data_IF_298735805728
#
_entry.id   IF_298735805728
#
_cell.length_a   1.000
_cell.length_b   1.000
_cell.length_c   1.000
_cell.angle_alpha   90.00
_cell.angle_beta   90.00
_cell.angle_gamma   90.00
#
_symmetry.space_group_name_H-M   'P 1'
#
loop_
_entity.id
_entity.type
_entity.pdbx_description
1 polymer ?
#
# COMPACT_ATOMS: atom_id res chain seq x y z
N UNK A 1 1.79 -15.08 36.69
CA UNK A 1 2.88 -14.67 37.51
C UNK A 1 2.68 -14.20 38.36
N UNK A 2 3.42 -14.78 39.71
CA UNK A 2 4.11 -14.82 40.94
C UNK A 2 5.02 -13.71 40.96
N UNK A 3 4.92 -12.71 42.01
CA UNK A 3 6.37 -11.36 42.06
C UNK A 3 6.59 -11.69 43.61
N UNK A 4 7.44 -12.12 44.13
CA UNK A 4 7.89 -11.77 45.65
C UNK A 4 9.35 -11.33 45.61
N UNK A 5 9.63 -10.68 47.18
CA UNK A 5 11.19 -9.74 47.05
C UNK A 5 12.57 -10.74 46.25
N UNK A 6 11.98 -12.14 46.27
CA UNK A 6 13.44 -13.12 46.33
C UNK A 6 13.20 -13.96 44.96
N UNK A 7 11.90 -14.30 44.40
CA UNK A 7 11.44 -15.19 43.76
C UNK A 7 10.28 -14.72 43.02
N UNK A 8 10.50 -14.96 41.48
CA UNK A 8 9.77 -14.09 39.99
C UNK A 8 9.49 -15.52 39.48
N UNK A 9 8.11 -15.85 39.40
CA UNK A 9 7.12 -16.88 38.74
C UNK A 9 6.90 -16.19 37.60
N UNK A 10 7.21 -17.05 36.13
CA UNK A 10 5.84 -16.44 34.61
C UNK A 10 4.84 -17.12 34.48
N UNK A 11 3.85 -16.66 33.97
CA UNK A 11 3.19 -17.00 33.46
C UNK A 11 3.07 -18.13 32.29
N UNK A 12 2.41 -18.69 32.04
CA UNK A 12 2.44 -19.64 31.04
C UNK A 12 2.43 -18.88 29.50
N UNK A 13 3.46 -19.52 28.53
CA UNK A 13 3.94 -18.96 27.29
C UNK A 13 2.79 -17.34 26.74
N UNK A 14 2.05 -17.35 26.41
CA UNK A 14 1.72 -16.11 25.43
C UNK A 14 1.31 -15.27 26.31
N UNK A 15 0.42 -15.48 27.70
CA UNK A 15 0.54 -14.72 28.86
C UNK A 15 1.90 -13.95 29.42
N UNK A 16 2.41 -14.25 29.33
CA UNK A 16 3.69 -13.60 29.89
C UNK A 16 4.55 -12.71 28.94
N UNK A 17 3.92 -12.64 28.12
CA UNK A 17 4.67 -11.22 27.00
C UNK A 17 3.86 -9.78 26.76
N UNK A 18 2.52 -10.09 27.29
CA UNK A 18 1.04 -9.68 27.56
C UNK A 18 0.86 -8.59 28.39
N UNK A 19 1.67 -7.91 29.09
CA UNK A 19 1.18 -7.15 29.83
C UNK A 19 0.53 -5.88 29.92
N UNK A 20 -0.28 -5.60 31.14
CA UNK A 20 -1.75 -4.69 31.21
C UNK A 20 -2.73 -5.32 30.78
N UNK A 21 -3.50 -4.22 30.44
CA UNK A 21 -5.14 -4.58 29.98
C UNK A 21 -5.16 -4.84 28.84
N UNK A 22 -5.86 -6.09 28.03
CA UNK A 22 -5.99 -6.52 27.27
C UNK A 22 -6.53 -5.68 26.05
N UNK A 23 -6.49 -5.49 24.65
CA UNK A 23 -7.10 -4.40 23.98
C UNK A 23 -8.64 -5.03 23.51
N UNK A 24 -9.44 -5.66 24.57
CA UNK A 24 -10.86 -6.54 24.06
C UNK A 24 -11.43 -5.38 22.82
N UNK A 25 -11.45 -3.84 22.94
CA UNK A 25 -12.78 -3.13 22.02
C UNK A 25 -11.95 -3.66 20.69
N UNK A 26 -10.87 -2.92 20.47
CA UNK A 26 -10.03 -3.46 19.47
C UNK A 26 -10.36 -4.81 18.67
N UNK A 27 -10.16 -5.75 19.65
CA UNK A 27 -10.25 -7.26 19.30
C UNK A 27 -11.46 -7.40 18.89
N UNK A 28 -12.89 -7.13 19.75
CA UNK A 28 -13.94 -7.05 18.95
C UNK A 28 -14.50 -6.66 17.66
N UNK A 29 -14.15 -5.40 17.49
CA UNK A 29 -13.83 -4.15 16.36
C UNK A 29 -13.21 -4.86 15.24
N UNK A 30 -11.89 -5.42 15.25
CA UNK A 30 -11.21 -6.55 14.05
C UNK A 30 -12.14 -7.36 13.64
N UNK A 31 -13.00 -8.51 14.94
CA UNK A 31 -13.90 -9.27 14.35
C UNK A 31 -14.98 -9.09 13.64
N UNK A 32 -15.36 -7.77 13.25
CA UNK A 32 -16.59 -7.17 12.80
C UNK A 32 -15.98 -6.92 11.57
N UNK A 33 -14.42 -6.30 11.32
CA UNK A 33 -13.63 -6.16 9.90
C UNK A 33 -13.88 -7.21 9.50
N UNK A 34 -13.71 -8.79 10.10
CA UNK A 34 -13.16 -9.79 9.35
C UNK A 34 -14.88 -10.24 8.63
N UNK A 35 -16.02 -9.95 9.36
CA UNK A 35 -17.57 -10.42 9.23
C UNK A 35 -17.76 -9.55 8.11
N UNK A 36 -17.12 -8.04 7.64
CA UNK A 36 -17.59 -7.47 6.40
C UNK A 36 -16.80 -8.03 5.10
N UNK A 37 -15.63 -8.38 5.41
CA UNK A 37 -14.62 -9.25 4.32
C UNK A 37 -15.62 -10.26 3.86
N UNK A 38 -15.80 -11.57 4.89
CA UNK A 38 -16.28 -12.19 4.27
C UNK A 38 -17.81 -12.01 3.55
N UNK A 39 -18.18 -11.20 4.31
CA UNK A 39 -19.75 -10.98 3.64
C UNK A 39 -19.55 -9.67 2.14
N UNK A 40 -18.28 -9.60 1.91
CA UNK A 40 -18.18 -8.85 0.07
C UNK A 40 -17.87 -9.78 -0.06
N UNK A 41 -17.41 -11.17 0.49
CA UNK A 41 -16.57 -12.46 -0.19
C UNK A 41 -15.28 -11.95 -1.39
N UNK A 42 -13.99 -12.54 -0.56
CA UNK A 42 -13.02 -12.80 -0.94
C UNK A 42 -12.36 -12.30 -2.51
N UNK A 43 -13.21 -13.43 -3.30
CA UNK A 43 -13.04 -13.66 -4.42
C UNK A 43 -13.91 -12.36 -5.25
N UNK A 44 -14.60 -11.98 -4.71
CA UNK A 44 -15.48 -10.69 -5.60
C UNK A 44 -14.46 -9.42 -5.41
N UNK A 45 -13.71 -9.02 -4.05
CA UNK A 45 -12.64 -8.26 -3.56
C UNK A 45 -11.40 -8.31 -4.74
N UNK A 46 -10.90 -9.83 -4.69
CA UNK A 46 -10.40 -9.87 -5.90
C UNK A 46 -9.89 -9.37 -7.04
N UNK A 47 -11.49 -10.03 -7.91
CA UNK A 47 -12.10 -9.44 -9.00
C UNK A 47 -12.24 -8.73 -9.35
N UNK A 48 -12.52 -7.48 -8.45
CA UNK A 48 -12.96 -6.21 -8.12
C UNK A 48 -11.31 -5.08 -8.75
N UNK A 49 -10.87 -5.31 -7.62
CA UNK A 49 -9.58 -4.63 -7.39
C UNK A 49 -8.42 -5.30 -8.85
N UNK A 50 -8.85 -6.44 -9.54
CA UNK A 50 -8.01 -6.79 -10.17
C UNK A 50 -8.27 -5.95 -11.92
N UNK A 51 -10.11 -6.23 -11.76
CA UNK A 51 -10.21 -4.67 -12.93
C UNK A 51 -9.67 -3.38 -13.11
N UNK A 52 -9.81 -3.02 -12.05
CA UNK A 52 -9.29 -1.57 -11.44
C UNK A 52 -8.11 -1.54 -11.66
N UNK A 53 -6.74 -2.54 -11.16
CA UNK A 53 -5.60 -2.01 -11.50
C UNK A 53 -5.06 -2.65 -12.70
N UNK A 54 -6.00 -3.44 -13.74
CA UNK A 54 -5.56 -3.39 -15.15
C UNK A 54 -6.17 -2.31 -16.08
N UNK A 55 -7.57 -1.76 -15.59
CA UNK A 55 -7.30 -0.45 -16.48
C UNK A 55 -6.77 0.27 -15.71
N UNK A 56 -5.74 0.32 -14.65
CA UNK A 56 -4.69 1.73 -14.45
C UNK A 56 -3.50 1.34 -15.08
N UNK A 57 -3.05 -0.06 -14.90
CA UNK A 57 -2.20 -0.30 -15.46
C UNK A 57 -2.19 0.25 -17.31
N UNK A 58 -3.32 -0.25 -17.85
CA UNK A 58 -3.27 0.32 -19.48
C UNK A 58 -2.99 1.89 -19.92
N UNK A 59 -3.84 2.28 -18.73
CA UNK A 59 -3.59 3.93 -18.56
C UNK A 59 -1.96 4.17 -18.42
N UNK A 60 -1.27 4.38 -17.33
CA UNK A 60 -0.09 4.73 -16.74
C UNK A 60 1.08 4.14 -18.02
N UNK A 61 0.61 2.83 -18.79
CA UNK A 61 1.70 2.46 -19.67
C UNK A 61 1.65 3.13 -21.31
N UNK A 62 0.45 3.94 -21.34
CA UNK A 62 0.89 5.02 -22.51
C UNK A 62 1.33 6.03 -22.52
N UNK A 63 1.74 6.48 -20.62
CA UNK A 63 2.63 7.49 -20.73
C UNK A 63 4.18 6.86 -20.90
N UNK A 64 5.05 7.19 -21.65
CA UNK A 64 6.40 6.77 -22.07
C UNK A 64 7.23 7.07 -20.41
N UNK A 65 7.19 8.23 -19.77
CA UNK A 65 8.38 8.76 -18.45
C UNK A 65 7.43 7.69 -17.64
N UNK A 66 6.61 6.90 -17.71
CA UNK A 66 6.35 6.17 -16.69
C UNK A 66 7.10 4.33 -16.67
N UNK A 67 7.89 4.18 -15.89
CA UNK A 67 8.36 2.44 -15.79
C UNK A 67 7.78 2.25 -14.63
N UNK A 68 6.97 1.08 -15.11
CA UNK A 68 6.39 0.44 -14.05
C UNK A 68 7.19 -0.86 -13.49
N UNK A 69 6.99 -1.15 -12.48
CA UNK A 69 8.17 -1.90 -11.45
C UNK A 69 7.56 -3.43 -11.62
N UNK A 70 8.18 -4.37 -11.94
CA UNK A 70 7.36 -5.40 -11.89
C UNK A 70 6.43 -5.79 -13.10
N UNK A 71 6.52 -6.84 -13.95
CA UNK A 71 5.37 -7.30 -14.75
C UNK A 71 4.72 -8.87 -14.45
N UNK A 72 4.58 -9.44 -13.63
CA UNK A 72 3.86 -10.88 -12.99
C UNK A 72 2.84 -10.86 -13.68
N UNK A 73 2.67 -12.30 -14.10
CA UNK A 73 1.38 -12.50 -14.85
C UNK A 73 0.10 -12.57 -13.08
N UNK A 74 0.37 -12.97 -12.58
CA UNK A 74 -0.16 -12.54 -11.38
C UNK A 74 -0.03 -11.71 -10.10
N UNK A 75 -0.58 -10.38 -10.01
CA UNK A 75 -0.45 -9.52 -9.59
C UNK A 75 -1.33 -9.13 -8.16
N UNK A 76 -1.17 -8.50 -7.11
CA UNK A 76 -1.88 -8.23 -5.67
C UNK A 76 -2.13 -7.15 -6.43
N UNK A 77 -3.44 -6.35 -5.89
CA UNK A 77 -3.86 -4.73 -5.71
C UNK A 77 -2.71 -3.55 -5.85
N UNK A 78 -1.64 -3.67 -6.08
CA UNK A 78 -0.65 -2.99 -5.97
C UNK A 78 0.23 -2.52 -7.40
N UNK A 79 0.66 -1.74 -7.38
CA UNK A 79 1.03 -0.71 -8.52
C UNK A 79 2.34 -0.07 -7.97
N UNK A 80 3.95 -0.39 -8.18
CA UNK A 80 5.18 0.24 -8.01
C UNK A 80 5.41 0.73 -9.54
N UNK A 81 5.76 2.61 -9.58
CA UNK A 81 6.54 2.82 -10.71
C UNK A 81 7.51 4.38 -10.35
N UNK A 82 8.01 4.35 -11.04
CA UNK A 82 9.03 5.33 -11.00
C UNK A 82 8.69 6.24 -12.32
N UNK A 83 9.14 7.59 -12.08
CA UNK A 83 8.64 8.73 -13.32
C UNK A 83 9.96 9.38 -13.55
N UNK A 84 9.95 9.05 -14.99
CA UNK A 84 12.07 9.37 -15.02
C UNK A 84 12.14 11.28 -14.94
N UNK A 85 12.97 11.46 -14.35
CA UNK A 85 13.72 12.45 -13.87
C UNK A 85 13.18 13.03 -12.70
N UNK A 86 12.31 12.15 -12.01
CA UNK A 86 10.89 13.07 -11.38
C UNK A 86 11.06 11.69 -9.44
N UNK A 87 12.22 12.79 -8.52
CA UNK A 87 12.21 11.52 -7.09
C UNK A 87 10.62 10.96 -6.75
N UNK A 88 10.77 9.59 -6.23
CA UNK A 88 8.96 9.64 -5.54
C UNK A 88 8.24 10.59 -4.69
N UNK A 89 9.43 11.14 -3.72
CA UNK A 89 8.57 11.78 -2.87
C UNK A 89 8.12 12.95 -3.46
N UNK A 90 8.60 13.62 -4.45
CA UNK A 90 8.07 14.88 -5.28
C UNK A 90 6.96 14.80 -5.55
N UNK A 91 7.10 13.21 -6.54
CA UNK A 91 5.58 12.44 -7.19
C UNK A 91 4.66 12.60 -5.69
N UNK A 92 5.00 11.97 -4.72
CA UNK A 92 3.82 12.15 -3.68
C UNK A 92 2.93 13.06 -2.84
N UNK A 93 4.25 14.63 -2.93
CA UNK A 93 3.63 15.33 -2.14
C UNK A 93 2.61 16.06 -3.51
N UNK A 94 3.01 15.93 -4.80
CA UNK A 94 2.53 16.75 -5.43
C UNK A 94 0.87 16.24 -6.32
N UNK A 95 0.91 15.16 -6.11
CA UNK A 95 -0.04 13.97 -6.05
C UNK A 95 -1.34 14.41 -4.51
N UNK A 96 -0.46 14.10 -3.82
CA UNK A 96 -1.69 14.75 -2.25
C UNK A 96 -2.29 15.95 -2.84
N UNK A 97 -1.16 17.24 -3.04
CA UNK A 97 -2.20 18.14 -3.41
C UNK A 97 -3.49 18.18 -4.66
N UNK A 98 -3.64 17.26 -5.26
CA UNK A 98 -4.71 16.98 -6.37
C UNK A 98 -5.50 15.81 -5.70
N UNK A 99 -5.50 15.41 -4.40
CA UNK A 99 -6.31 14.44 -3.36
C UNK A 99 -6.00 13.03 -3.72
N UNK A 100 -5.22 12.67 -4.24
CA UNK A 100 -4.19 11.64 -4.35
C UNK A 100 -3.28 10.74 -3.51
N UNK A 101 -3.77 10.40 -2.51
CA UNK A 101 -2.51 9.65 -1.89
C UNK A 101 -2.28 8.35 -2.47
N UNK A 102 -0.57 8.26 -2.28
CA UNK A 102 -0.22 7.15 -3.00
C UNK A 102 1.35 7.37 -1.76
N UNK A 103 2.18 6.06 -1.83
CA UNK A 103 3.11 5.99 -0.73
C UNK A 103 4.75 6.36 -1.56
N UNK A 104 5.77 6.40 -1.18
CA UNK A 104 6.40 6.57 -1.50
C UNK A 104 7.94 6.21 -0.43
N UNK A 105 8.95 5.57 -1.17
CA UNK A 105 10.05 5.02 -0.94
C UNK A 105 10.55 3.78 -1.08
N UNK A 106 11.12 3.10 -0.25
CA UNK A 106 11.48 1.70 -0.69
C UNK A 106 10.56 0.47 -0.20
N UNK A 107 9.46 1.10 0.90
CA UNK A 107 8.18 0.18 1.41
C UNK A 107 8.64 -1.09 1.89
N UNK A 108 9.60 -0.93 2.86
CA UNK A 108 10.28 -1.97 3.72
C UNK A 108 11.25 -3.54 3.17
N UNK A 109 11.26 -2.37 1.77
CA UNK A 109 12.48 -3.65 1.02
C UNK A 109 12.79 -3.17 -0.04
N UNK A 110 14.41 -2.03 0.94
CA UNK A 110 15.23 -1.63 0.37
C UNK A 110 16.55 -2.87 -0.34
N UNK A 111 16.65 -3.32 0.05
CA UNK A 111 17.73 -4.79 -0.45
C UNK A 111 17.04 -4.95 -2.20
N UNK A 112 15.72 -5.05 -2.14
CA UNK A 112 15.49 -5.19 -3.41
C UNK A 112 15.76 -4.15 -4.52
N UNK A 113 15.18 -2.91 -3.86
CA UNK A 113 15.62 -1.51 -4.28
C UNK A 113 17.22 -1.62 -5.10
N UNK A 114 17.99 -1.77 -3.93
CA UNK A 114 19.56 -1.67 -4.12
C UNK A 114 20.00 -3.02 -5.35
N UNK A 115 19.45 -4.08 -5.40
CA UNK A 115 18.97 -5.22 -6.52
C UNK A 115 18.94 -4.54 -8.02
N UNK A 116 17.94 -3.84 -7.79
CA UNK A 116 17.19 -3.22 -8.94
C UNK A 116 17.40 -1.63 -9.64
N UNK A 117 18.61 -1.61 -8.72
CA UNK A 117 19.52 -0.47 -9.09
C UNK A 117 18.45 1.14 -9.04
N UNK A 118 17.60 0.86 -8.20
CA UNK A 118 16.37 2.44 -8.72
C UNK A 118 16.72 2.51 -6.62
N UNK A 119 16.59 4.03 -6.47
CA UNK A 119 16.56 4.79 -5.58
C UNK A 119 15.71 4.74 -3.88
N UNK A 120 14.58 4.89 -5.13
CA UNK A 120 12.98 4.49 -4.30
C UNK A 120 11.61 4.42 -5.79
N UNK A 121 10.83 4.40 -5.00
CA UNK A 121 9.53 4.02 -6.06
C UNK A 121 8.52 4.86 -5.48
N UNK A 122 7.45 4.87 -6.32
CA UNK A 122 5.49 5.63 -5.80
C UNK A 122 5.31 4.09 -5.99
N UNK A 123 4.20 3.65 -4.89
CA UNK A 123 3.24 3.22 -4.64
C UNK A 123 1.87 3.43 -4.87
N UNK A 124 0.69 2.85 -5.62
CA UNK A 124 -0.65 3.15 -5.54
C UNK A 124 -0.54 1.69 -5.06
N UNK A 125 -1.84 1.82 -4.28
CA UNK A 125 -2.77 0.56 -3.87
C UNK A 125 -4.63 0.57 -3.34
N UNK A 126 -4.92 -0.41 -4.13
CA UNK A 126 -6.24 -0.41 -4.94
C UNK A 126 -7.10 -1.02 -3.74
N UNK A 127 -7.99 -1.08 -2.84
CA UNK A 127 -8.68 -1.56 -2.44
C UNK A 127 -9.94 -1.27 -2.33
N UNK A 128 -10.93 -2.16 -1.66
CA UNK A 128 -12.44 -2.44 -1.93
C UNK A 128 -13.24 -0.99 -2.33
N UNK A 129 -12.67 -0.15 -2.17
CA UNK A 129 -13.62 1.17 -1.82
C UNK A 129 -12.93 1.76 -3.17
N UNK A 130 -12.44 1.97 -4.02
CA UNK A 130 -11.46 2.26 -4.90
C UNK A 130 -12.01 2.05 -6.32
N UNK A 131 -12.36 2.62 -7.44
CA UNK A 131 -13.20 2.85 -9.13
C UNK A 131 -11.78 3.16 -9.52
N UNK A 132 -12.30 2.99 -11.27
CA UNK A 132 -12.02 3.05 -12.19
C UNK A 132 -11.56 4.86 -12.36
N UNK A 133 -12.53 5.72 -11.80
CA UNK A 133 -12.60 6.83 -11.58
C UNK A 133 -11.20 7.28 -11.29
N UNK A 134 -10.92 6.94 -9.66
CA UNK A 134 -9.39 7.11 -9.37
C UNK A 134 -8.47 6.98 -9.90
N UNK A 135 -8.17 5.59 -10.79
CA UNK A 135 -7.42 5.42 -11.79
C UNK A 135 -6.90 6.68 -12.97
N UNK A 136 -8.13 7.27 -13.31
CA UNK A 136 -8.39 8.39 -14.30
C UNK A 136 -7.19 9.77 -13.75
N UNK A 137 -7.81 10.02 -12.12
CA UNK A 137 -7.35 11.16 -10.78
C UNK A 137 -5.93 10.11 -10.81
N UNK A 138 -5.34 9.39 -10.97
CA UNK A 138 -3.61 9.27 -10.49
C UNK A 138 -3.25 9.52 -12.03
N UNK A 139 -3.85 8.65 -13.23
CA UNK A 139 -3.35 9.48 -14.39
C UNK A 139 -2.80 10.70 -14.76
N UNK A 140 -4.28 11.43 -14.42
CA UNK A 140 -3.93 13.16 -14.58
C UNK A 140 -3.06 13.62 -13.26
N UNK A 141 -3.29 13.87 -12.05
CA UNK A 141 -2.31 14.29 -11.01
C UNK A 141 -0.76 13.79 -11.83
N UNK A 142 -0.45 12.99 -12.14
CA UNK A 142 0.83 12.13 -12.32
C UNK A 142 1.02 13.01 -13.90
N UNK A 143 0.49 13.28 -14.77
CA UNK A 143 0.58 14.35 -16.03
C UNK A 143 0.83 15.83 -15.62
N UNK A 144 -0.06 16.03 -14.29
CA UNK A 144 0.18 17.24 -14.18
C UNK A 144 1.99 17.14 -12.94
N UNK A 145 2.26 16.51 -12.17
CA UNK A 145 3.04 16.23 -11.95
C UNK A 145 4.59 16.39 -13.06
N UNK A 146 4.46 15.59 -14.21
CA UNK A 146 5.59 15.91 -14.70
C UNK A 146 5.70 17.38 -15.62
N UNK A 147 4.25 18.28 -15.73
CA UNK A 147 4.18 19.59 -16.16
C UNK A 147 4.99 20.62 -15.35
N UNK A 148 5.17 20.00 -14.12
CA UNK A 148 5.81 21.10 -13.17
C UNK A 148 7.27 20.89 -13.30
N UNK A 149 8.09 19.62 -13.51
CA UNK A 149 9.41 19.66 -14.07
C UNK A 149 9.86 19.57 -15.04
N UNK A 150 9.28 19.72 -16.10
CA UNK A 150 9.16 20.38 -17.52
C UNK A 150 9.73 21.77 -17.58
N UNK A 151 9.25 22.85 -16.62
CA UNK A 151 9.88 23.87 -16.57
C UNK A 151 11.07 24.19 -16.41
#
# INVERSE_FOLDING_TARGET
SDVKKEDITFADAYTKFEAGTMQTAEVVAFAESLNFIEDLGIKNIASHENEILQYGLEKLRKNNSINIIGDPKERGSVLCFTLKDIHPHDIATILDDDGVAIRAGHHCCQILHDKLGIPATARASIGVYNDKGDMDKLSEAIQKCQKVFQN
#
